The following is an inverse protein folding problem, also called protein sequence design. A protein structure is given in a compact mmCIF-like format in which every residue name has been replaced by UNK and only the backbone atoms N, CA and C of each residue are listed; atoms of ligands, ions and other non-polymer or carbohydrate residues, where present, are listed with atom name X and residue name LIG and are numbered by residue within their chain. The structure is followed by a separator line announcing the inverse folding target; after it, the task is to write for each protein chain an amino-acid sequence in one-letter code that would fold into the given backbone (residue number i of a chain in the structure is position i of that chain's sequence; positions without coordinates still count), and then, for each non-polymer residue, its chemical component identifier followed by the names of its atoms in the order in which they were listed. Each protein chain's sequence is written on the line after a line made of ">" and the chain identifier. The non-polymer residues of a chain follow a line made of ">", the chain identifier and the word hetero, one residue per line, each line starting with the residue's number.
data_IF_528745914438
#
_entry.id   IF_528745914438
#
_cell.length_a   1.000
_cell.length_b   1.000
_cell.length_c   1.000
_cell.angle_alpha   90.00
_cell.angle_beta   90.00
_cell.angle_gamma   90.00
#
_symmetry.space_group_name_H-M   'P 1'
#
loop_
_entity.id
_entity.type
_entity.pdbx_description
1 polymer ?
#
# COMPACT_ATOMS: atom_id res chain seq x y z
N UNK A 1 3.42 24.65 30.69
CA UNK A 1 2.33 23.70 29.77
C UNK A 1 3.04 22.57 30.03
N UNK A 2 2.66 21.29 30.86
CA UNK A 2 3.25 20.30 30.97
C UNK A 2 3.02 18.84 29.55
N UNK A 3 3.88 18.99 29.12
CA UNK A 3 4.21 18.36 27.76
C UNK A 3 4.55 16.80 27.60
N UNK A 4 4.11 16.12 26.93
CA UNK A 4 4.50 14.46 26.22
C UNK A 4 5.09 14.63 24.73
N UNK A 5 5.33 13.20 24.73
CA UNK A 5 5.44 12.97 23.11
C UNK A 5 5.09 11.40 22.87
N UNK A 6 4.46 11.57 22.02
CA UNK A 6 3.82 10.31 21.49
C UNK A 6 4.21 10.23 20.27
N UNK A 7 5.14 8.57 20.23
CA UNK A 7 5.80 8.03 19.12
C UNK A 7 5.14 7.22 18.32
N UNK A 8 5.11 7.74 17.13
CA UNK A 8 4.47 6.81 15.88
C UNK A 8 5.30 6.15 14.93
N UNK A 9 5.39 4.80 14.65
CA UNK A 9 5.73 4.12 13.64
C UNK A 9 4.78 3.67 12.41
N UNK A 10 5.23 4.66 11.33
CA UNK A 10 4.16 4.72 10.44
C UNK A 10 4.70 3.80 8.77
N UNK A 11 4.46 2.71 8.24
CA UNK A 11 4.68 2.39 6.95
C UNK A 11 3.38 1.67 6.06
N UNK A 12 3.63 1.49 4.64
CA UNK A 12 2.90 1.18 3.77
C UNK A 12 3.35 0.63 2.69
N UNK A 13 2.49 -0.13 2.08
CA UNK A 13 3.12 -0.96 0.28
C UNK A 13 4.42 -1.32 0.71
N UNK A 14 4.34 -2.67 1.29
CA UNK A 14 5.60 -3.34 1.41
C UNK A 14 5.46 -5.10 0.92
N UNK A 15 6.24 -4.47 -0.56
CA UNK A 15 5.80 -6.12 -1.37
C UNK A 15 7.39 -6.95 -1.00
N UNK A 16 8.13 -6.05 -1.42
CA UNK A 16 9.43 -7.02 -1.43
C UNK A 16 10.27 -7.28 -0.29
N UNK A 17 10.28 -8.55 0.29
CA UNK A 17 10.92 -9.22 1.53
C UNK A 17 12.10 -8.69 1.77
N UNK A 18 13.28 -9.10 0.27
CA UNK A 18 14.32 -9.34 -0.21
C UNK A 18 14.84 -7.53 -0.06
N UNK A 19 16.12 -7.67 0.32
CA UNK A 19 16.78 -6.51 0.06
C UNK A 19 17.08 -6.21 -1.72
N UNK A 20 17.38 -5.03 -2.00
CA UNK A 20 17.02 -4.67 -3.54
C UNK A 20 19.22 -4.72 -4.03
N UNK A 21 19.36 -4.32 -4.86
CA UNK A 21 20.71 -4.35 -4.99
C UNK A 21 21.18 -2.46 -5.25
N UNK A 22 19.99 -1.84 -5.08
CA UNK A 22 20.11 -0.38 -5.10
C UNK A 22 20.33 -0.05 -3.53
N UNK A 23 20.62 1.25 -3.36
CA UNK A 23 19.69 2.04 -1.89
C UNK A 23 18.77 2.72 -2.38
N UNK A 24 18.05 3.07 -1.38
CA UNK A 24 18.26 2.16 -0.28
C UNK A 24 17.71 0.62 -0.62
N UNK A 25 18.62 -0.24 -0.12
CA UNK A 25 18.12 -1.54 -0.08
C UNK A 25 16.96 -2.02 0.23
N UNK A 26 16.51 -1.64 1.53
CA UNK A 26 14.23 -1.80 2.13
C UNK A 26 15.27 -3.22 2.43
N UNK A 27 14.06 -4.30 2.27
CA UNK A 27 14.22 -5.66 3.11
C UNK A 27 13.65 -5.83 4.03
N UNK A 28 12.89 -6.65 4.62
CA UNK A 28 12.23 -6.88 5.55
C UNK A 28 13.31 -7.03 7.00
N UNK A 29 13.65 -7.58 6.75
CA UNK A 29 14.85 -8.01 8.30
C UNK A 29 15.53 -6.59 8.28
N UNK A 30 16.49 -5.61 7.86
CA UNK A 30 16.65 -4.65 8.21
C UNK A 30 15.66 -3.30 8.45
N UNK A 31 14.41 -3.51 7.94
CA UNK A 31 13.48 -2.28 8.25
C UNK A 31 12.79 -3.38 9.80
N UNK A 32 12.93 -4.04 10.10
CA UNK A 32 12.42 -4.58 11.53
C UNK A 32 13.29 -4.53 12.44
N UNK A 33 14.89 -3.90 11.91
CA UNK A 33 15.94 -3.65 12.79
C UNK A 33 15.74 -2.56 13.22
N UNK A 34 15.39 -1.59 12.29
CA UNK A 34 14.85 -0.07 12.58
C UNK A 34 13.56 0.34 13.22
N UNK A 35 12.84 -0.73 12.78
CA UNK A 35 11.74 -0.38 13.77
C UNK A 35 11.68 -0.69 14.89
N UNK A 36 12.45 -1.88 15.76
CA UNK A 36 13.03 -1.57 16.95
C UNK A 36 14.05 -0.48 17.03
N UNK A 37 14.78 -0.43 16.70
CA UNK A 37 15.72 0.62 16.91
C UNK A 37 14.80 1.89 17.43
N UNK A 38 13.83 2.49 16.58
CA UNK A 38 12.72 3.29 16.97
C UNK A 38 11.62 2.94 17.93
N UNK A 39 12.29 1.96 18.67
CA UNK A 39 10.72 1.87 20.04
C UNK A 39 9.76 1.12 19.94
N UNK A 40 9.86 0.15 18.25
CA UNK A 40 8.76 -0.69 18.16
C UNK A 40 9.22 -1.81 19.17
N UNK A 41 7.84 -2.10 19.25
CA UNK A 41 7.58 -2.98 21.26
C UNK A 41 8.33 -2.79 22.42
N UNK A 42 8.56 -0.99 22.58
CA UNK A 42 8.86 -0.47 23.77
C UNK A 42 8.24 0.43 23.87
N UNK A 43 8.11 1.65 23.09
CA UNK A 43 7.27 2.60 23.47
C UNK A 43 6.80 3.58 21.87
N UNK A 44 6.98 2.90 20.98
CA UNK A 44 6.28 3.78 20.25
C UNK A 44 4.96 2.35 19.07
N UNK A 45 4.07 3.21 18.92
CA UNK A 45 3.01 2.93 17.90
C UNK A 45 3.30 2.56 17.02
N UNK A 46 3.08 1.06 16.01
CA UNK A 46 3.49 0.61 14.67
C UNK A 46 2.39 0.25 14.12
N UNK A 47 2.03 1.40 13.06
CA UNK A 47 0.57 1.16 12.65
C UNK A 47 1.38 1.18 10.64
N UNK A 48 -0.15 0.30 10.31
CA UNK A 48 0.13 -0.18 8.88
C UNK A 48 -0.67 0.03 7.98
N UNK A 49 -0.26 0.82 6.38
CA UNK A 49 -1.74 1.06 5.90
C UNK A 49 -2.09 0.49 4.91
N UNK A 50 -1.75 -1.05 5.11
CA UNK A 50 -1.92 -1.94 4.27
C UNK A 50 -0.78 -2.36 2.71
N UNK A 51 -1.05 -3.57 1.85
CA UNK A 51 -0.41 -3.64 0.96
C UNK A 51 0.74 -4.11 1.38
N UNK A 52 0.67 -5.61 1.50
CA UNK A 52 2.02 -5.92 1.60
C UNK A 52 2.14 -7.76 0.60
N UNK A 53 0.64 -7.76 -0.20
CA UNK A 53 1.11 -9.18 -0.67
C UNK A 53 1.38 -9.18 -2.27
N UNK A 54 1.25 -8.41 -2.86
CA UNK A 54 1.85 -7.89 -4.09
C UNK A 54 1.79 -6.89 -4.67
N UNK A 55 2.55 -6.46 -5.40
CA UNK A 55 2.91 -7.55 -7.04
C UNK A 55 4.42 -8.33 -6.38
N UNK A 56 4.36 -8.88 -5.81
CA UNK A 56 5.98 -9.66 -5.00
C UNK A 56 5.99 -10.79 -5.59
N UNK A 57 7.09 -11.01 -6.45
CA UNK A 57 7.44 -12.52 -7.45
C UNK A 57 7.06 -13.80 -5.89
N UNK A 58 7.93 -13.35 -4.88
CA UNK A 58 7.78 -14.22 -3.69
C UNK A 58 6.02 -15.00 -3.65
N UNK A 59 5.51 -13.70 -3.68
CA UNK A 59 4.26 -13.57 -3.13
C UNK A 59 3.17 -14.45 -4.00
N UNK A 60 3.77 -14.51 -5.56
CA UNK A 60 3.08 -14.93 -6.82
C UNK A 60 2.59 -16.36 -6.35
N UNK A 61 4.59 -16.68 -5.98
CA UNK A 61 4.67 -18.53 -6.17
C UNK A 61 4.12 -18.79 -4.69
N UNK A 62 4.01 -18.04 -2.98
CA UNK A 62 3.43 -18.38 -2.32
C UNK A 62 2.01 -18.27 -1.69
N UNK A 63 1.70 -17.34 -2.66
CA UNK A 63 0.29 -16.86 -2.22
C UNK A 63 0.05 -16.18 -1.47
N UNK A 64 1.55 -15.42 -1.18
CA UNK A 64 1.85 -14.24 -0.01
C UNK A 64 1.43 -15.02 1.57
N UNK A 65 1.81 -16.49 1.44
CA UNK A 65 1.88 -17.36 2.88
C UNK A 65 3.38 -17.26 3.78
N UNK A 66 4.30 -16.45 3.40
CA UNK A 66 5.58 -15.91 3.80
C UNK A 66 5.37 -14.75 4.78
N UNK A 67 4.43 -13.75 4.12
CA UNK A 67 3.95 -12.72 4.80
C UNK A 67 3.98 -12.67 6.16
N UNK A 68 2.64 -13.21 6.62
CA UNK A 68 2.46 -13.23 7.98
C UNK A 68 3.35 -13.80 8.89
N UNK A 69 4.43 -14.70 9.32
CA UNK A 69 5.65 -14.82 9.83
C UNK A 69 6.70 -13.53 9.98
N UNK A 70 6.71 -12.98 9.23
CA UNK A 70 7.98 -11.88 9.11
C UNK A 70 7.16 -10.34 9.25
N UNK A 71 5.62 -10.21 9.30
CA UNK A 71 5.38 -8.94 9.83
C UNK A 71 4.94 -9.01 11.52
N UNK A 72 4.25 -10.38 11.38
CA UNK A 72 4.28 -10.60 13.32
C UNK A 72 5.23 -10.13 13.88
N UNK A 73 7.00 -9.90 13.46
CA UNK A 73 7.80 -9.62 14.28
C UNK A 73 7.95 -7.99 14.18
N UNK A 74 7.32 -7.54 13.64
CA UNK A 74 7.16 -5.57 12.83
C UNK A 74 6.45 -4.92 14.28
N UNK A 75 5.87 -5.92 15.46
CA UNK A 75 5.37 -5.00 16.54
C UNK A 75 4.15 -4.13 15.68
N UNK A 76 3.43 -4.62 15.03
CA UNK A 76 2.18 -3.74 14.56
C UNK A 76 1.28 -4.05 15.37
N UNK A 77 0.39 -2.94 15.96
CA UNK A 77 -0.82 -2.63 17.25
C UNK A 77 -1.64 -2.67 16.54
N UNK A 78 -1.90 -2.33 14.64
CA UNK A 78 -3.54 -1.96 14.23
C UNK A 78 -2.95 -1.99 12.62
N UNK A 79 -3.77 -2.46 11.57
CA UNK A 79 -3.40 -2.83 10.19
C UNK A 79 -4.82 -2.01 9.66
N UNK A 80 -4.89 -1.56 8.39
CA UNK A 80 -5.67 -1.64 7.41
C UNK A 80 -5.32 -2.38 6.40
N UNK A 81 -5.94 -2.92 5.63
CA UNK A 81 -5.70 -3.66 4.53
C UNK A 81 -6.26 -2.59 2.90
N UNK A 82 -5.03 -3.11 1.87
CA UNK A 82 -4.94 -2.18 0.57
C UNK A 82 -5.88 -3.22 -0.19
N UNK A 83 -5.67 -2.67 -1.58
CA UNK A 83 -6.23 -3.45 -2.64
C UNK A 83 -5.61 -5.33 -2.66
N UNK A 84 -4.23 -5.28 -2.51
CA UNK A 84 -3.66 -6.39 -2.69
C UNK A 84 -3.24 -7.54 -1.90
N UNK A 85 -3.80 -6.83 -1.02
CA UNK A 85 -4.75 -8.05 0.31
C UNK A 85 -5.67 -9.34 -0.65
N UNK A 86 -6.05 -8.92 -1.56
CA UNK A 86 -7.43 -9.12 -2.00
C UNK A 86 -6.79 -10.19 -3.37
N UNK A 87 -5.63 -9.79 -4.12
CA UNK A 87 -4.77 -10.52 -5.32
C UNK A 87 -5.01 -11.93 -5.32
N UNK A 88 -4.76 -12.48 -4.43
CA UNK A 88 -5.06 -14.02 -4.53
C UNK A 88 -6.23 -14.63 -4.16
N UNK A 89 -7.53 -13.76 -4.02
CA UNK A 89 -9.00 -13.86 -3.60
C UNK A 89 -9.21 -14.43 -1.96
N UNK A 90 -10.77 -14.28 -2.20
CA UNK A 90 -11.04 -14.05 -0.96
C UNK A 90 -10.31 -15.26 0.77
N UNK A 91 -10.58 -16.51 0.19
CA UNK A 91 -10.18 -17.91 1.08
C UNK A 91 -8.89 -17.17 1.42
N UNK A 92 -7.91 -16.79 0.39
CA UNK A 92 -6.09 -16.74 1.07
C UNK A 92 -6.37 -15.22 2.02
N UNK A 93 -6.96 -14.27 1.61
CA UNK A 93 -6.98 -13.09 1.88
C UNK A 93 -7.58 -13.46 3.65
N UNK A 94 -8.69 -14.03 3.90
CA UNK A 94 -9.20 -14.61 5.26
C UNK A 94 -8.13 -15.46 5.70
N UNK A 95 -7.21 -16.18 5.28
CA UNK A 95 -6.21 -17.20 5.95
C UNK A 95 -5.20 -16.38 6.42
N UNK A 96 -4.63 -15.05 5.29
CA UNK A 96 -3.68 -14.45 6.00
C UNK A 96 -4.11 -13.70 6.81
N UNK A 97 -4.80 -12.92 6.95
CA UNK A 97 -4.99 -11.96 8.18
C UNK A 97 -5.40 -12.33 9.33
N UNK A 98 -5.74 -13.55 9.41
CA UNK A 98 -5.73 -14.64 10.48
C UNK A 98 -4.45 -15.15 10.93
N UNK A 99 -3.69 -15.48 9.79
CA UNK A 99 -2.20 -15.44 10.62
C UNK A 99 -1.58 -14.40 10.96
N UNK A 100 -1.98 -13.10 10.58
CA UNK A 100 -1.31 -12.18 11.42
C UNK A 100 -1.59 -11.98 12.94
N UNK A 101 -0.48 -11.79 13.80
CA UNK A 101 -1.33 -11.54 15.18
C UNK A 101 -1.30 -9.77 15.75
N UNK A 102 -1.55 -9.09 15.23
CA UNK A 102 -2.50 -8.03 14.84
C UNK A 102 -3.51 -7.59 14.62
N UNK A 103 -4.22 -6.50 14.86
CA UNK A 103 -5.57 -6.73 14.36
C UNK A 103 -5.96 -5.83 12.84
N UNK A 104 -6.14 -6.25 11.90
CA UNK A 104 -7.28 -5.31 10.28
C UNK A 104 -8.17 -5.13 10.83
N UNK A 105 -8.69 -3.64 10.79
CA UNK A 105 -9.39 -3.23 11.08
C UNK A 105 -10.21 -2.50 9.35
N UNK A 106 -11.56 -2.38 9.23
CA UNK A 106 -12.34 -2.06 7.98
C UNK A 106 -13.03 -0.98 8.86
N UNK A 107 -13.22 0.28 8.49
CA UNK A 107 -14.52 1.02 9.03
C UNK A 107 -15.88 1.36 7.78
N UNK A 108 -15.79 1.27 6.72
CA UNK A 108 -16.36 1.32 5.41
C UNK A 108 -16.76 0.45 4.13
N UNK A 109 -16.03 -0.81 4.87
CA UNK A 109 -16.50 -1.58 3.60
C UNK A 109 -17.24 -2.96 3.82
N UNK A 110 -18.28 -2.82 3.04
CA UNK A 110 -19.30 -4.02 3.88
C UNK A 110 -19.41 -5.47 2.47
N UNK A 111 -19.45 -6.31 3.21
CA UNK A 111 -19.76 -7.93 2.32
C UNK A 111 -21.79 -7.56 2.28
N UNK A 112 -22.35 -7.61 1.45
CA UNK A 112 -23.86 -7.26 1.28
C UNK A 112 -24.34 -8.59 1.04
N UNK A 113 -23.42 -10.18 0.91
CA UNK A 113 -24.38 -11.43 1.15
C UNK A 113 -24.36 -11.35 2.97
N UNK A 114 -23.13 -10.77 3.58
CA UNK A 114 -23.16 -11.26 5.37
C UNK A 114 -23.62 -9.72 5.74
N UNK A 115 -23.79 -8.97 5.55
CA UNK A 115 -23.93 -7.96 6.02
C UNK A 115 -23.05 -7.50 6.95
N UNK A 116 -21.86 -7.70 7.07
CA UNK A 116 -20.90 -7.58 7.72
C UNK A 116 -19.66 -6.34 7.15
N UNK A 117 -18.87 -6.12 8.10
CA UNK A 117 -17.69 -5.65 7.52
C UNK A 117 -17.12 -6.42 6.51
N UNK A 118 -16.27 -5.75 5.97
CA UNK A 118 -15.22 -6.89 4.96
C UNK A 118 -14.19 -7.11 5.74
N UNK A 119 -13.95 -8.78 5.60
CA UNK A 119 -12.46 -8.84 6.81
C UNK A 119 -12.76 -9.04 7.85
N UNK A 120 -13.33 -8.18 8.60
CA UNK A 120 -13.03 -8.14 9.94
C UNK A 120 -14.31 -7.48 10.60
N UNK A 121 -14.46 -8.16 11.91
CA UNK A 121 -15.71 -7.38 12.95
C UNK A 121 -15.17 -5.93 13.35
N UNK A 122 -13.76 -5.48 13.29
CA UNK A 122 -13.23 -4.45 13.67
C UNK A 122 -13.63 -3.02 12.98
N UNK A 123 -14.90 -2.06 13.48
CA UNK A 123 -14.71 -1.42 12.34
C UNK A 123 -13.83 0.30 13.26
N UNK A 124 -13.22 -0.04 14.18
CA UNK A 124 -12.11 0.76 14.65
C UNK A 124 -10.91 -0.23 15.90
N UNK A 125 -9.95 0.50 16.32
CA UNK A 125 -9.05 0.16 17.54
C UNK A 125 -9.03 1.50 18.31
N UNK A 126 -8.88 0.94 19.86
CA UNK A 126 -8.52 1.64 20.89
C UNK A 126 -7.02 1.43 21.44
N UNK A 127 -6.12 2.57 21.42
CA UNK A 127 -5.02 2.19 21.49
C UNK A 127 -4.81 2.73 23.04
N UNK A 128 -4.71 2.40 24.06
CA UNK A 128 -4.31 2.71 25.46
C UNK A 128 -2.22 3.24 25.67
N UNK A 129 -2.13 4.33 25.32
CA UNK A 129 -0.86 4.44 25.09
C UNK A 129 -0.01 4.88 26.12
N UNK A 130 0.88 4.26 27.28
CA UNK A 130 1.43 4.33 28.55
C UNK A 130 2.66 4.97 27.85
N UNK A 131 3.28 6.09 28.83
CA UNK A 131 4.76 6.83 28.54
C UNK A 131 5.52 6.51 29.93
N UNK A 132 5.96 5.37 29.71
CA UNK A 132 6.18 4.38 30.76
C UNK A 132 7.62 5.79 31.67
N UNK A 133 7.90 6.54 31.26
CA UNK A 133 8.91 7.61 31.42
C UNK A 133 8.40 8.41 32.51
N UNK A 134 7.38 8.29 33.27
CA UNK A 134 6.74 8.88 34.18
C UNK A 134 6.04 8.75 35.54
N UNK A 135 7.19 8.52 35.93
CA UNK A 135 6.66 7.46 37.57
C UNK A 135 5.16 8.12 38.39
N UNK A 136 4.92 9.02 38.36
CA UNK A 136 3.97 9.53 38.96
C UNK A 136 2.58 10.23 38.32
N UNK A 137 2.63 9.58 36.99
CA UNK A 137 0.53 9.49 36.42
C UNK A 137 0.38 8.61 35.83
N UNK A 138 -0.37 8.35 36.23
CA UNK A 138 -1.43 6.74 35.73
C UNK A 138 -1.95 7.25 34.41
N UNK A 139 -2.32 8.35 33.80
CA UNK A 139 -2.73 8.46 32.91
C UNK A 139 -2.00 8.25 31.49
N UNK A 140 -3.14 7.08 31.26
CA UNK A 140 -3.32 6.29 29.55
C UNK A 140 -3.53 7.82 28.49
N UNK A 141 -3.11 8.09 27.66
CA UNK A 141 -3.61 8.45 26.11
C UNK A 141 -4.38 7.44 25.66
N UNK A 142 -5.75 7.57 25.19
CA UNK A 142 -6.51 6.98 24.85
C UNK A 142 -6.86 7.72 23.28
N UNK A 143 -6.37 6.79 22.05
CA UNK A 143 -6.23 6.71 20.76
C UNK A 143 -6.68 5.98 20.17
N UNK A 144 -7.99 6.32 19.13
CA UNK A 144 -8.89 5.89 18.13
C UNK A 144 -8.29 6.20 16.94
N UNK A 145 -8.67 4.60 15.87
CA UNK A 145 -7.58 4.26 14.95
C UNK A 145 -8.90 4.15 13.67
N UNK A 146 -9.20 4.63 12.86
CA UNK A 146 -10.63 4.22 11.89
C UNK A 146 -9.70 3.88 10.87
N UNK A 147 -9.95 2.77 9.81
CA UNK A 147 -9.30 2.09 8.93
C UNK A 147 -10.52 2.30 7.31
N UNK A 148 -10.09 3.01 6.57
CA UNK A 148 -10.78 3.71 5.43
C UNK A 148 -10.14 3.40 4.05
N UNK A 149 -11.44 2.38 3.38
CA UNK A 149 -10.97 2.25 1.72
C UNK A 149 -11.61 3.46 0.52
N UNK A 150 -10.66 3.45 -0.28
CA UNK A 150 -12.12 4.26 -1.38
C UNK A 150 -11.89 3.26 -1.92
N UNK A 151 -13.33 3.80 -2.83
CA UNK A 151 -14.06 2.94 -4.27
C UNK A 151 -14.12 2.23 -5.03
N UNK A 152 -13.13 3.27 -5.69
CA UNK A 152 -12.14 3.32 -6.64
C UNK A 152 -11.39 2.29 -7.24
N UNK A 153 -10.40 1.55 -6.43
CA UNK A 153 -9.99 0.36 -6.21
C UNK A 153 -10.89 -1.03 -6.35
N UNK A 154 -12.13 -0.64 -5.50
CA UNK A 154 -13.05 -2.05 -5.13
C UNK A 154 -13.23 -2.17 -6.47
N UNK A 155 -13.54 -1.41 -6.95
CA UNK A 155 -14.02 -1.60 -8.20
C UNK A 155 -13.51 -2.43 -9.15
N UNK A 156 -11.86 -2.55 -9.33
CA UNK A 156 -10.94 -3.00 -10.47
C UNK A 156 -10.46 -4.44 -9.76
N UNK A 157 -10.81 -4.99 -8.14
CA UNK A 157 -10.08 -6.08 -7.44
C UNK A 157 -10.75 -7.80 -8.06
N UNK A 158 -10.64 -8.48 -9.38
CA UNK A 158 -10.82 -9.01 -10.11
C UNK A 158 -11.94 -10.23 -9.18
N UNK A 159 -11.84 -10.57 -7.70
CA UNK A 159 -12.23 -11.34 -6.75
C UNK A 159 -13.38 -10.62 -6.01
N UNK A 160 -13.81 -9.33 -6.27
CA UNK A 160 -15.13 -8.84 -5.93
C UNK A 160 -16.05 -9.05 -7.16
N UNK A 161 -17.68 -8.91 -7.11
CA UNK A 161 -18.50 -8.72 -7.91
C UNK A 161 -19.39 -7.26 -7.45
N UNK A 162 -19.27 -6.61 -8.50
CA UNK A 162 -20.55 -5.49 -8.01
C UNK A 162 -21.28 -5.33 -7.25
N UNK A 163 -21.44 -6.96 -7.03
CA UNK A 163 -23.39 -6.68 -6.21
C UNK A 163 -23.18 -7.60 -4.68
N UNK A 164 -21.28 -7.83 -4.40
CA UNK A 164 -21.31 -8.60 -3.24
C UNK A 164 -20.65 -7.37 -2.31
N UNK A 165 -20.00 -6.01 -2.42
CA UNK A 165 -19.21 -5.30 -1.89
C UNK A 165 -20.41 -4.11 -1.40
N UNK A 166 -20.57 -3.70 -0.40
CA UNK A 166 -20.96 -2.24 -0.41
C UNK A 166 -19.68 -1.00 0.08
N UNK A 167 -19.48 -0.50 -0.67
CA UNK A 167 -18.30 1.07 0.31
C UNK A 167 -19.16 2.17 0.64
N UNK A 168 -19.46 2.19 1.87
CA UNK A 168 -19.81 3.28 2.43
C UNK A 168 -18.84 4.82 2.16
N UNK A 169 -19.43 5.98 2.09
CA UNK A 169 -18.69 7.12 2.08
C UNK A 169 -17.67 7.27 2.83
N UNK A 170 -16.48 7.44 2.67
CA UNK A 170 -15.53 7.68 3.85
C UNK A 170 -15.44 8.90 4.92
N UNK A 171 -15.79 9.89 4.41
CA UNK A 171 -16.17 11.16 4.86
C UNK A 171 -17.20 11.03 5.87
N UNK A 172 -18.42 10.58 5.56
CA UNK A 172 -19.28 10.14 6.45
C UNK A 172 -19.04 9.15 7.34
N UNK A 173 -18.46 8.31 7.08
CA UNK A 173 -17.95 7.11 8.22
C UNK A 173 -17.08 7.80 8.63
N UNK A 174 -16.01 8.36 8.77
CA UNK A 174 -15.31 8.75 9.54
C UNK A 174 -15.88 10.05 10.35
N UNK A 175 -16.36 11.12 9.85
CA UNK A 175 -17.22 11.86 11.11
C UNK A 175 -17.93 11.25 11.90
N UNK A 176 -18.99 10.30 11.95
CA UNK A 176 -19.45 9.39 13.10
C UNK A 176 -18.27 8.41 13.74
N UNK A 177 -17.29 8.03 13.26
CA UNK A 177 -16.81 7.11 14.17
C UNK A 177 -15.90 7.84 14.97
N UNK A 178 -15.31 9.46 14.12
CA UNK A 178 -14.42 10.12 15.16
C UNK A 178 -15.04 10.74 16.19
N UNK A 179 -16.41 11.18 16.02
CA UNK A 179 -17.46 11.66 16.72
C UNK A 179 -17.64 10.82 17.81
N UNK A 180 -18.22 9.11 17.66
CA UNK A 180 -18.29 8.31 18.47
C UNK A 180 -17.01 7.84 19.46
N UNK A 181 -15.76 7.92 18.61
CA UNK A 181 -14.67 7.72 19.31
C UNK A 181 -14.33 9.21 20.52
N UNK A 182 -14.14 10.29 20.10
CA UNK A 182 -13.61 11.20 21.19
C UNK A 182 -15.10 11.46 21.72
N UNK A 183 -16.48 11.31 21.55
CA UNK A 183 -17.02 11.38 22.72
C UNK A 183 -17.50 10.44 24.03
N UNK A 184 -17.87 9.12 23.04
CA UNK A 184 -18.03 8.07 23.87
C UNK A 184 -17.11 6.98 24.31
N UNK A 185 -16.30 6.80 23.56
CA UNK A 185 -15.12 6.00 23.78
C UNK A 185 -13.47 6.94 24.93
N UNK A 186 -14.00 8.38 24.61
CA UNK A 186 -13.09 9.25 25.65
C UNK A 186 -11.90 8.98 24.53
N UNK A 187 -11.47 9.12 23.51
CA UNK A 187 -10.18 8.92 23.20
C UNK A 187 -9.80 10.52 22.89
N UNK A 188 -8.44 10.81 22.98
CA UNK A 188 -7.95 11.89 23.13
C UNK A 188 -7.41 12.30 21.51
N UNK A 189 -6.86 11.19 20.84
CA UNK A 189 -6.61 11.43 19.70
C UNK A 189 -7.55 10.57 18.73
N UNK A 190 -7.61 10.94 17.41
CA UNK A 190 -8.07 9.75 16.22
C UNK A 190 -7.48 10.39 15.22
N UNK A 191 -6.77 8.81 14.92
CA UNK A 191 -5.69 8.40 13.74
C UNK A 191 -6.50 7.47 12.49
N UNK A 192 -6.75 8.28 11.57
CA UNK A 192 -7.12 7.38 10.71
C UNK A 192 -6.31 7.10 9.26
N UNK A 193 -6.27 5.06 9.11
CA UNK A 193 -5.50 4.51 8.57
C UNK A 193 -6.33 4.86 7.22
N UNK A 194 -5.71 5.20 5.83
CA UNK A 194 -6.13 5.33 4.75
C UNK A 194 -5.33 4.35 3.99
N UNK A 195 -6.23 3.37 2.85
CA UNK A 195 -5.91 2.92 1.51
C UNK A 195 -6.43 3.33 0.31
N UNK A 196 -5.70 4.51 0.50
CA UNK A 196 -6.61 5.69 -0.85
C UNK A 196 -5.72 6.53 -2.15
N UNK A 197 -6.01 7.02 -2.87
CA UNK A 197 -5.39 8.10 -3.36
C UNK A 197 -4.92 9.39 -2.62
N UNK A 198 -4.15 9.54 -3.36
CA UNK A 198 -3.62 11.11 -2.49
C UNK A 198 -4.81 12.33 -2.57
N UNK A 199 -5.52 12.15 -3.54
CA UNK A 199 -6.60 13.55 -3.49
C UNK A 199 -7.53 12.53 -2.52
N UNK A 200 -8.01 11.31 -2.21
CA UNK A 200 -8.86 11.32 -1.10
C UNK A 200 -8.60 11.76 -0.10
N UNK A 201 -7.32 11.47 0.37
CA UNK A 201 -6.56 12.05 1.83
C UNK A 201 -6.80 13.10 2.07
N UNK A 202 -6.12 13.98 0.87
CA UNK A 202 -6.99 15.41 1.15
C UNK A 202 -8.26 16.01 1.40
N UNK A 203 -9.00 14.99 0.16
CA UNK A 203 -10.53 15.39 0.87
C UNK A 203 -10.86 14.76 2.28
N UNK A 204 -10.49 13.89 2.42
CA UNK A 204 -10.61 13.34 4.20
C UNK A 204 -10.20 14.23 5.13
N UNK A 205 -8.92 14.85 4.47
CA UNK A 205 -8.22 15.99 5.69
C UNK A 205 -9.03 17.40 5.87
N UNK A 206 -9.92 17.93 4.51
CA UNK A 206 -10.13 18.81 4.69
C UNK A 206 -11.92 18.84 5.33
N UNK A 207 -12.50 18.10 5.04
CA UNK A 207 -13.84 17.72 5.25
C UNK A 207 -14.25 16.81 6.83
N UNK A 208 -13.10 16.69 7.51
CA UNK A 208 -13.51 15.88 8.23
C UNK A 208 -12.66 15.98 9.93
N UNK A 209 -13.42 17.22 10.83
CA UNK A 209 -12.91 18.30 11.92
C UNK A 209 -12.26 17.44 12.92
N UNK A 210 -13.44 16.54 13.01
CA UNK A 210 -13.38 15.41 14.51
C UNK A 210 -11.70 14.51 14.14
N UNK A 211 -11.32 14.21 13.26
CA UNK A 211 -9.78 13.20 13.18
C UNK A 211 -8.34 14.31 13.25
N UNK A 212 -7.67 13.70 14.21
CA UNK A 212 -6.19 14.82 14.37
C UNK A 212 -5.08 14.33 13.32
N UNK A 213 -5.29 13.02 12.73
CA UNK A 213 -4.09 12.48 11.50
C UNK A 213 -4.33 11.27 10.98
N UNK A 214 -3.88 11.77 9.44
CA UNK A 214 -4.07 10.64 8.35
C UNK A 214 -2.87 10.15 8.16
N UNK A 215 -2.62 8.82 8.12
CA UNK A 215 -1.82 7.86 7.93
C UNK A 215 -2.03 6.74 6.70
N UNK A 216 -1.64 7.45 5.13
CA UNK A 216 -1.94 6.77 4.17
C UNK A 216 -1.41 5.75 3.51
N UNK A 217 -1.87 4.78 2.27
CA UNK A 217 -0.82 3.65 1.60
C UNK A 217 -1.35 3.85 0.24
N UNK A 218 -1.37 2.80 -0.61
CA UNK A 218 -1.63 2.87 -1.94
C UNK A 218 -0.73 3.57 -3.26
N UNK A 219 -0.05 5.19 -2.88
CA UNK A 219 0.70 5.97 -4.17
C UNK A 219 1.85 5.78 -4.19
N UNK A 220 2.09 4.43 -3.04
CA UNK A 220 3.83 3.77 -2.66
C UNK A 220 4.91 5.27 -2.61
N UNK A 221 4.60 6.72 -3.10
CA UNK A 221 5.14 7.89 -2.72
C UNK A 221 5.64 7.83 -1.29
N UNK A 222 6.78 8.20 -1.03
CA UNK A 222 7.00 9.13 0.26
C UNK A 222 6.41 10.36 0.23
N UNK A 223 5.34 10.68 1.20
CA UNK A 223 4.89 12.08 0.55
C UNK A 223 4.10 12.81 2.14
N UNK A 224 4.34 14.07 2.68
CA UNK A 224 2.65 14.62 3.36
C UNK A 224 2.90 15.87 3.16
N UNK A 225 1.73 16.39 3.77
CA UNK A 225 1.24 17.38 3.94
C UNK A 225 0.72 18.15 4.94
N UNK A 226 0.68 19.47 4.94
CA UNK A 226 -0.25 19.86 5.87
C UNK A 226 -1.43 20.41 5.54
N UNK A 227 -2.75 20.39 5.71
CA UNK A 227 -3.81 20.47 4.72
C UNK A 227 -4.99 21.35 5.96
N UNK A 228 -5.58 22.35 5.42
CA UNK A 228 -6.32 23.43 6.61
C UNK A 228 -7.54 22.92 6.18
N UNK A 229 -8.21 22.80 7.05
CA UNK A 229 -9.39 22.72 7.37
C UNK A 229 -10.04 23.67 6.89
N UNK A 230 -11.46 22.87 6.23
CA UNK A 230 -12.67 24.10 5.65
C UNK A 230 -12.93 24.33 7.00
N UNK A 231 -13.17 25.78 7.15
CA UNK A 231 -13.21 27.05 8.67
C UNK A 231 -14.89 26.70 8.13
N UNK A 232 -15.88 26.78 7.70
CA UNK A 232 -17.14 26.51 7.26
C UNK A 232 -17.60 25.25 8.55
N UNK A 233 -16.83 23.90 8.27
CA UNK A 233 -16.99 23.04 8.87
C UNK A 233 -16.65 23.21 10.54
N UNK A 234 -16.06 24.33 10.99
CA UNK A 234 -15.76 24.67 12.25
C UNK A 234 -16.93 25.04 13.11
N UNK A 235 -17.86 25.69 12.10
CA UNK A 235 -19.45 26.38 12.42
C UNK A 235 -20.61 25.17 12.64
N UNK A 236 -20.33 24.46 11.93
CA UNK A 236 -21.69 23.97 11.40
C UNK A 236 -21.93 22.35 13.00
N UNK A 237 -20.94 22.34 13.49
CA UNK A 237 -20.76 20.76 14.71
C UNK A 237 -20.95 21.62 16.17
N UNK A 238 -22.36 21.17 16.43
CA UNK A 238 -23.04 21.70 18.22
C UNK A 238 -21.49 20.02 18.47
N UNK A 239 -21.05 19.22 17.87
CA UNK A 239 -20.54 18.27 17.99
C UNK A 239 -19.20 18.34 18.46
N UNK A 240 -18.44 19.45 18.24
CA UNK A 240 -17.15 20.03 19.25
C UNK A 240 -17.24 20.47 20.71
N UNK A 241 -17.36 19.62 21.37
CA UNK A 241 -17.53 19.58 22.59
C UNK A 241 -16.19 20.76 23.32
N UNK A 242 -15.05 20.81 22.44
CA UNK A 242 -14.04 21.60 22.83
C UNK A 242 -13.62 22.29 21.97
N UNK A 243 -13.54 23.40 21.15
CA UNK A 243 -13.19 24.66 19.85
C UNK A 243 -11.73 24.36 19.87
N UNK A 244 -10.79 24.44 21.52
CA UNK A 244 -9.54 25.07 21.30
C UNK A 244 -8.92 23.60 21.41
N UNK A 245 -9.47 22.13 21.25
CA UNK A 245 -8.43 21.30 20.82
C UNK A 245 -8.34 20.72 19.17
N UNK A 246 -8.99 21.98 18.47
CA UNK A 246 -9.06 20.84 17.21
C UNK A 246 -7.69 21.78 16.76
N UNK A 247 -7.00 20.86 15.58
CA UNK A 247 -6.36 21.34 15.25
C UNK A 247 -6.65 21.66 13.57
N UNK A 248 -6.32 23.29 13.29
CA UNK A 248 -7.03 23.83 11.94
C UNK A 248 -6.10 23.64 11.11
N UNK A 249 -5.13 22.86 11.14
CA UNK A 249 -4.31 21.62 10.37
C UNK A 249 -4.26 20.52 10.93
N UNK A 250 -4.01 19.67 9.10
CA UNK A 250 -4.21 17.98 9.67
C UNK A 250 -2.64 17.55 8.60
N UNK A 251 -2.22 17.10 9.29
CA UNK A 251 -0.84 16.05 8.54
C UNK A 251 -1.76 14.83 7.92
N UNK A 252 -1.06 14.71 6.71
CA UNK A 252 -1.54 13.93 6.09
C UNK A 252 -0.39 12.51 5.79
N UNK A 253 0.21 11.86 5.54
CA UNK A 253 1.64 11.26 5.32
C UNK A 253 1.88 9.35 4.58
N UNK A 254 2.08 9.54 3.88
CA UNK A 254 2.28 8.48 3.18
C UNK A 254 4.20 7.95 3.41
N UNK A 255 4.57 6.58 3.53
CA UNK A 255 5.77 6.50 4.15
C UNK A 255 6.52 6.19 2.90
N UNK A 256 6.38 5.94 1.79
CA UNK A 256 6.98 5.43 0.41
C UNK A 256 6.68 3.75 0.53
N UNK A 257 7.11 2.84 0.22
CA UNK A 257 7.28 1.68 -0.48
C UNK A 257 8.13 0.49 -0.03
N UNK A 258 8.07 -0.53 -0.30
CA UNK A 258 8.92 -1.90 -0.23
C UNK A 258 10.10 -2.09 0.75
N UNK A 259 9.61 -1.73 2.03
CA UNK A 259 10.28 -1.69 3.02
C UNK A 259 11.71 -0.60 2.70
N UNK A 260 11.48 0.22 1.94
CA UNK A 260 12.64 1.06 1.86
C UNK A 260 12.55 2.08 3.36
N UNK A 261 11.16 2.80 3.32
CA UNK A 261 11.57 3.75 4.12
C UNK A 261 10.16 3.67 5.24
N UNK A 262 10.15 4.41 6.51
CA UNK A 262 9.05 4.34 7.80
C UNK A 262 9.37 5.72 7.97
N UNK A 263 8.06 6.60 8.51
CA UNK A 263 8.02 7.52 9.18
C UNK A 263 7.93 7.29 10.92
N UNK A 264 8.41 8.24 11.15
CA UNK A 264 8.45 8.33 12.63
C UNK A 264 8.12 9.57 13.23
N UNK A 265 7.05 9.57 13.49
CA UNK A 265 6.08 10.88 14.02
C UNK A 265 6.37 11.36 15.40
N UNK A 266 6.84 12.07 15.76
CA UNK A 266 6.92 12.60 17.47
C UNK A 266 5.58 13.85 17.40
N UNK A 267 4.68 13.46 18.11
CA UNK A 267 3.78 13.94 18.51
C UNK A 267 3.64 14.37 19.95
N UNK A 268 4.23 15.93 19.43
CA UNK A 268 4.16 16.45 21.03
C UNK A 268 3.09 17.32 21.42
N UNK A 269 2.34 16.39 22.73
CA UNK A 269 0.95 17.17 23.19
C UNK A 269 1.31 17.75 24.76
N UNK A 270 0.19 18.87 24.86
CA UNK A 270 -0.17 18.90 26.07
C UNK A 270 -1.03 17.90 26.73
N UNK A 271 -0.21 17.88 28.27
CA UNK A 271 -0.86 16.53 28.87
C UNK A 271 -2.00 17.22 29.69
N UNK A 272 -2.47 18.57 29.75
CA UNK A 272 -3.65 18.83 30.66
C UNK A 272 -4.80 19.00 29.58
N UNK A 273 -5.01 19.41 28.58
CA UNK A 273 -5.66 19.68 27.43
C UNK A 273 -5.96 18.30 26.78
N UNK A 274 -4.81 17.67 26.46
CA UNK A 274 -4.44 16.79 25.34
C UNK A 274 -5.05 17.46 23.64
N UNK A 275 -4.07 18.50 23.37
CA UNK A 275 -4.09 19.26 21.96
C UNK A 275 -2.62 18.87 21.80
N UNK A 276 -2.47 18.41 20.61
CA UNK A 276 -1.55 18.49 19.93
C UNK A 276 -1.05 19.69 19.56
N UNK A 277 0.54 19.98 19.72
CA UNK A 277 1.27 21.33 19.73
C UNK A 277 2.04 21.31 18.28
N UNK A 278 2.84 20.48 18.30
CA UNK A 278 3.22 19.90 17.24
C UNK A 278 3.69 18.32 16.66
N UNK A 279 4.07 18.32 15.60
CA UNK A 279 4.72 16.72 14.69
C UNK A 279 5.47 16.93 14.24
N UNK A 280 6.64 16.24 14.72
CA UNK A 280 8.21 16.29 14.35
C UNK A 280 7.99 14.63 13.37
N UNK A 281 8.61 14.86 12.44
CA UNK A 281 8.68 13.78 10.94
C UNK A 281 10.11 13.21 10.58
N UNK A 282 10.78 11.53 11.25
CA UNK A 282 11.81 11.79 10.76
C UNK A 282 11.13 10.66 9.75
N UNK A 283 11.58 10.56 8.92
CA UNK A 283 11.89 9.97 7.24
C UNK A 283 13.50 8.84 7.91
N UNK A 284 12.75 7.73 8.13
CA UNK A 284 13.90 6.57 7.67
C UNK A 284 14.22 5.69 6.90
N UNK A 285 15.40 6.32 6.50
CA UNK A 285 15.63 5.25 5.37
C UNK A 285 16.17 3.81 5.69
N UNK A 286 15.59 2.39 4.92
CA UNK A 286 16.58 1.18 5.39
C UNK A 286 17.24 0.89 4.25
N UNK A 287 18.77 2.01 4.16
CA UNK A 287 19.75 1.39 3.90
C UNK A 287 20.94 0.29 4.16
N UNK A 288 21.84 -0.24 3.60
CA UNK A 288 22.79 -0.88 4.00
C UNK A 288 23.38 -1.18 5.18
N UNK A 289 23.08 0.37 5.91
CA UNK A 289 23.94 0.51 7.70
C UNK A 289 23.02 -0.18 8.55
N UNK A 290 22.12 -0.57 8.31
CA UNK A 290 20.79 -1.12 9.28
C UNK A 290 21.59 -3.05 9.37
N UNK A 291 22.10 -3.32 10.30
CA UNK A 291 22.15 -4.52 10.32
C UNK A 291 20.79 -5.70 10.06
N UNK A 292 20.58 -6.64 9.73
CA UNK A 292 18.99 -7.81 9.72
C UNK A 292 18.88 -8.11 10.59
N UNK A 293 17.84 -7.50 11.50
CA UNK A 293 17.28 -9.11 12.44
C UNK A 293 17.51 -10.19 12.09
N UNK A 294 18.29 -10.89 12.26
CA UNK A 294 18.56 -12.62 12.48
C UNK A 294 17.36 -13.15 12.25
N UNK A 295 16.32 -13.25 13.26
CA UNK A 295 15.00 -14.25 13.01
C UNK A 295 14.36 -13.75 11.92
N UNK A 296 13.69 -12.48 11.56
CA UNK A 296 13.48 -11.87 10.55
C UNK A 296 14.15 -12.50 8.72
N UNK A 297 15.38 -12.19 9.00
CA UNK A 297 16.36 -12.57 7.84
C UNK A 297 16.29 -14.40 7.91
N UNK A 298 16.19 -14.61 8.66
CA UNK A 298 16.03 -16.67 8.75
C UNK A 298 14.47 -17.27 8.07
N UNK A 299 13.68 -16.22 8.56
CA UNK A 299 12.51 -16.56 7.38
C UNK A 299 12.68 -15.68 6.46
N UNK A 300 12.91 -14.71 5.81
CA UNK A 300 13.39 -14.37 4.71
C UNK A 300 13.70 -15.74 3.99
N UNK A 301 15.27 -16.06 4.51
CA UNK A 301 15.69 -17.11 3.62
C UNK A 301 15.31 -18.68 3.31
N UNK A 302 14.59 -18.43 4.35
CA UNK A 302 13.86 -19.94 4.65
C UNK A 302 12.81 -20.04 3.39
N UNK A 303 11.84 -18.68 2.55
CA UNK A 303 10.68 -17.97 1.77
C UNK A 303 11.37 -18.38 0.39
N UNK A 304 12.64 -17.98 0.48
CA UNK A 304 13.37 -17.72 -1.05
C UNK A 304 14.26 -18.61 -1.16
N UNK A 305 14.59 -19.89 -0.63
CA UNK A 305 15.59 -20.85 -0.24
C UNK A 305 15.04 -21.68 -1.80
N UNK A 306 13.64 -21.84 -1.92
CA UNK A 306 13.72 -22.69 -2.99
C UNK A 306 12.99 -22.29 -4.12
N UNK A 307 13.34 -20.63 -4.39
CA UNK A 307 13.24 -19.74 -5.37
C UNK A 307 14.26 -19.25 -5.85
N UNK A 308 15.72 -19.22 -5.15
CA UNK A 308 17.12 -19.15 -5.67
C UNK A 308 17.92 -19.51 -7.25
N UNK A 309 17.33 -21.11 -7.16
CA UNK A 309 18.32 -21.95 -7.58
C UNK A 309 18.65 -21.63 -9.11
N UNK A 310 17.84 -20.61 -9.71
CA UNK A 310 17.55 -19.64 -10.97
C UNK A 310 17.28 -18.89 -11.24
N UNK A 311 17.21 -18.11 -10.45
CA UNK A 311 16.44 -16.61 -10.73
C UNK A 311 17.77 -15.33 -10.96
N UNK A 312 19.15 -15.51 -10.57
CA UNK A 312 20.28 -15.08 -10.75
C UNK A 312 21.13 -15.67 -12.06
N UNK A 313 20.19 -16.52 -12.66
CA UNK A 313 20.97 -17.04 -14.06
C UNK A 313 20.77 -15.42 -15.23
N UNK A 314 22.00 -15.30 -15.42
CA UNK A 314 21.91 -14.50 -16.39
C UNK A 314 21.08 -14.88 -18.02
N UNK A 315 20.42 -13.32 -18.40
CA UNK A 315 18.90 -12.86 -19.38
C UNK A 315 19.98 -13.34 -20.75
N UNK A 316 21.01 -11.83 -20.34
CA UNK A 316 21.54 -10.83 -21.15
C UNK A 316 22.10 -9.48 -20.30
N UNK A 317 22.42 -8.67 -21.63
CA UNK A 317 22.54 -7.48 -21.19
C UNK A 317 22.18 -6.50 -21.72
N UNK A 318 21.98 -5.34 -21.17
CA UNK A 318 21.05 -4.08 -21.19
C UNK A 318 21.66 -3.11 -21.45
N UNK A 319 21.89 -2.38 -22.95
CA UNK A 319 22.75 -1.19 -22.66
C UNK A 319 22.28 0.16 -22.37
N UNK A 320 20.90 -0.05 -22.11
CA UNK A 320 20.35 1.75 -21.78
C UNK A 320 19.63 1.03 -20.18
N UNK A 321 18.84 2.00 -19.64
CA UNK A 321 18.27 1.85 -18.53
C UNK A 321 16.72 1.39 -19.10
N UNK A 322 16.57 0.96 -18.19
CA UNK A 322 14.81 0.41 -18.56
C UNK A 322 14.35 0.98 -16.75
N UNK A 323 13.17 2.59 -17.40
CA UNK A 323 12.34 3.27 -16.31
C UNK A 323 11.14 2.15 -16.24
N UNK A 324 10.91 1.58 -15.36
CA UNK A 324 9.58 0.96 -15.00
C UNK A 324 8.95 1.26 -13.52
N UNK A 325 8.79 2.99 -13.90
CA UNK A 325 8.27 3.32 -12.93
C UNK A 325 6.72 3.86 -12.97
N UNK A 326 5.71 3.15 -12.35
CA UNK A 326 4.26 3.41 -12.33
C UNK A 326 3.84 4.72 -13.12
N UNK A 327 4.17 5.48 -12.64
CA UNK A 327 4.47 7.18 -13.32
C UNK A 327 4.23 7.50 -14.65
N UNK A 328 5.42 6.72 -15.26
CA UNK A 328 5.92 6.95 -15.96
C UNK A 328 5.27 6.15 -17.16
N UNK A 329 5.27 4.60 -17.15
CA UNK A 329 5.22 3.50 -18.14
C UNK A 329 3.56 3.90 -18.38
N UNK A 330 2.97 4.32 -17.49
CA UNK A 330 1.31 4.66 -17.64
C UNK A 330 1.14 5.60 -18.77
N UNK A 331 1.81 6.98 -18.49
CA UNK A 331 1.81 7.77 -18.76
C UNK A 331 2.18 8.14 -20.20
N UNK A 332 3.43 7.60 -20.66
CA UNK A 332 4.16 7.87 -22.04
C UNK A 332 4.78 6.18 -22.39
N UNK A 333 5.18 6.64 -23.50
CA UNK A 333 5.85 5.17 -23.99
C UNK A 333 7.34 5.50 -23.32
N UNK A 334 7.55 3.83 -23.32
CA UNK A 334 8.73 3.58 -22.83
C UNK A 334 9.44 2.65 -23.58
N UNK A 335 10.58 2.31 -23.06
CA UNK A 335 11.69 1.72 -23.91
C UNK A 335 11.76 0.20 -23.46
N UNK A 336 10.89 0.01 -22.08
CA UNK A 336 11.12 -1.68 -21.78
C UNK A 336 9.77 -2.01 -22.21
N UNK A 337 8.50 -0.94 -22.26
CA UNK A 337 7.63 -1.78 -23.03
C UNK A 337 7.35 -1.66 -24.64
N UNK A 338 8.34 -1.25 -25.29
CA UNK A 338 8.77 -1.39 -26.66
C UNK A 338 9.53 -2.65 -26.69
N UNK A 339 10.59 -2.84 -26.18
CA UNK A 339 11.23 -4.09 -25.88
C UNK A 339 10.70 -5.47 -25.66
N UNK A 340 9.31 -5.50 -24.88
CA UNK A 340 8.90 -6.54 -24.45
C UNK A 340 7.62 -7.14 -25.52
N UNK A 341 7.01 -6.03 -25.71
CA UNK A 341 6.14 -5.63 -27.41
C UNK A 341 7.38 -6.25 -28.29
N UNK A 342 8.30 -6.06 -28.89
CA UNK A 342 9.44 -6.53 -30.01
C UNK A 342 9.41 -7.95 -29.52
N UNK A 343 9.56 -8.51 -28.75
CA UNK A 343 9.86 -10.07 -28.24
C UNK A 343 9.10 -10.77 -28.15
N UNK A 344 7.62 -9.95 -27.94
CA UNK A 344 6.53 -11.24 -28.54
C UNK A 344 5.87 -11.43 -29.35
N UNK A 345 6.16 -10.14 -30.19
CA UNK A 345 6.18 -9.81 -32.09
C UNK A 345 7.07 -11.15 -32.30
N UNK A 346 8.10 -10.88 -31.85
CA UNK A 346 8.91 -11.87 -32.67
C UNK A 346 8.44 -13.55 -32.40
N UNK A 347 7.90 -13.66 -31.32
CA UNK A 347 7.88 -14.97 -31.10
C UNK A 347 6.62 -15.87 -31.61
N UNK A 348 5.55 -15.10 -31.39
CA UNK A 348 4.81 -15.24 -32.26
C UNK A 348 4.07 -14.80 -33.76
N UNK A 349 4.50 -13.93 -34.29
CA UNK A 349 4.61 -13.61 -35.71
C UNK A 349 3.38 -12.62 -35.81
N UNK A 350 2.64 -12.09 -34.99
CA UNK A 350 1.90 -11.31 -35.33
C UNK A 350 1.70 -9.92 -36.18
N UNK A 351 0.94 -9.56 -36.39
CA UNK A 351 1.29 -7.71 -37.40
C UNK A 351 1.09 -6.30 -35.85
N UNK A 352 0.86 -6.85 -34.71
CA UNK A 352 0.87 -5.80 -33.91
C UNK A 352 0.82 -6.75 -32.46
N UNK A 353 1.44 -6.04 -31.64
CA UNK A 353 1.16 -6.44 -30.02
C UNK A 353 0.67 -4.90 -29.23
N UNK A 354 -0.63 -5.29 -28.67
CA UNK A 354 -0.86 -4.35 -27.63
C UNK A 354 -0.29 -4.51 -26.14
N UNK A 355 -0.07 -3.91 -24.83
CA UNK A 355 0.82 -4.42 -23.61
C UNK A 355 -0.12 -3.82 -22.90
N UNK A 356 -0.40 -3.91 -21.95
CA UNK A 356 -0.85 -3.06 -20.67
C UNK A 356 0.04 -2.73 -19.75
N UNK A 357 0.59 -1.38 -19.26
CA UNK A 357 1.50 -1.22 -18.52
C UNK A 357 1.51 -1.65 -16.84
N UNK A 358 -0.03 -1.82 -16.84
CA UNK A 358 -0.48 -1.64 -15.33
C UNK A 358 0.63 -3.56 -15.07
N UNK A 359 0.94 -3.80 -16.31
CA UNK A 359 1.46 -5.87 -15.96
C UNK A 359 3.21 -5.00 -15.60
N UNK A 360 3.53 -4.26 -15.94
CA UNK A 360 4.68 -3.88 -15.64
C UNK A 360 5.34 -3.18 -14.14
N UNK A 361 5.79 -3.94 -13.43
CA UNK A 361 6.16 -3.83 -11.84
C UNK A 361 7.38 -3.36 -11.52
N UNK A 362 7.95 -3.49 -10.30
CA UNK A 362 8.99 -3.14 -9.63
C UNK A 362 9.11 -2.00 -9.65
N UNK A 363 8.29 -0.53 -10.13
CA UNK A 363 8.61 0.61 -9.48
C UNK A 363 9.83 1.33 -9.42
N UNK A 364 10.68 1.21 -10.36
CA UNK A 364 12.03 1.87 -10.22
C UNK A 364 12.82 1.47 -11.57
N UNK A 365 14.09 2.11 -11.93
CA UNK A 365 14.92 2.06 -13.17
C UNK A 365 16.05 1.43 -12.64
N UNK A 366 16.13 0.44 -13.47
CA UNK A 366 17.16 -1.34 -14.01
C UNK A 366 17.64 -0.24 -14.73
N UNK A 367 18.92 -0.31 -13.99
CA UNK A 367 20.58 -0.06 -14.75
C UNK A 367 20.88 -0.77 -16.20
N UNK A 368 22.10 0.38 -17.17
CA UNK A 368 22.32 -0.37 -17.85
C UNK A 368 23.68 -1.79 -17.42
N UNK A 369 23.59 -3.08 -18.30
CA UNK A 369 24.26 -3.92 -17.14
C UNK A 369 24.13 -5.58 -17.39
N UNK A 370 24.31 -6.24 -16.75
CA UNK A 370 24.01 -7.36 -16.35
C UNK A 370 22.18 -7.97 -15.98
N UNK A 371 21.50 -8.32 -17.10
CA UNK A 371 19.85 -8.57 -16.59
C UNK A 371 19.89 -10.02 -16.65
N UNK A 372 18.95 -10.18 -14.95
CA UNK A 372 18.90 -11.79 -14.84
C UNK A 372 17.53 -11.92 -14.99
N UNK A 373 17.22 -13.13 -14.71
CA UNK A 373 15.60 -13.55 -14.22
C UNK A 373 15.31 -13.06 -13.18
N UNK A 374 15.99 -12.79 -12.32
CA UNK A 374 15.11 -12.25 -11.35
C UNK A 374 14.65 -10.48 -11.75
N UNK A 375 15.53 -9.84 -12.30
CA UNK A 375 15.32 -8.73 -12.77
C UNK A 375 13.83 -8.64 -13.44
N UNK A 376 13.93 -9.85 -14.65
CA UNK A 376 12.80 -9.83 -15.44
C UNK A 376 11.75 -10.10 -14.55
N UNK A 377 11.80 -11.31 -13.54
CA UNK A 377 10.47 -11.69 -12.46
C UNK A 377 10.27 -10.32 -11.80
N UNK A 378 10.89 -9.26 -11.67
CA UNK A 378 10.79 -8.38 -10.55
C UNK A 378 9.77 -7.53 -11.56
N UNK A 379 9.76 -7.08 -12.86
CA UNK A 379 9.35 -6.47 -13.98
C UNK A 379 8.16 -6.78 -14.16
N UNK A 380 8.31 -7.91 -14.24
CA UNK A 380 7.05 -9.24 -14.88
C UNK A 380 6.68 -10.33 -13.67
N UNK A 381 5.89 -9.47 -12.83
CA UNK A 381 5.92 -10.99 -11.67
C UNK A 381 4.59 -11.77 -11.78
N UNK A 382 3.85 -11.27 -12.62
CA UNK A 382 2.53 -12.05 -12.85
C UNK A 382 2.88 -12.95 -14.27
N UNK A 383 2.58 -14.05 -14.72
CA UNK A 383 2.92 -15.15 -15.51
C UNK A 383 1.50 -15.22 -16.52
N UNK A 384 1.56 -14.10 -16.50
CA UNK A 384 -0.11 -13.86 -17.61
C UNK A 384 -0.11 -15.15 -18.84
N UNK A 385 -0.82 -14.98 -19.66
CA UNK A 385 -0.77 -15.68 -21.10
C UNK A 385 -1.37 -15.31 -22.08
N UNK A 386 -0.19 -15.12 -22.83
CA UNK A 386 -0.21 -14.00 -23.80
C UNK A 386 -1.44 -15.31 -25.41
N UNK A 387 -2.18 -14.06 -25.41
CA UNK A 387 -3.61 -14.57 -26.36
C UNK A 387 -3.51 -14.19 -27.81
N UNK A 388 -3.91 -14.94 -29.27
CA UNK A 388 -3.58 -14.07 -30.33
C UNK A 388 -5.42 -14.12 -30.46
N UNK A 389 -5.40 -13.56 -31.32
CA UNK A 389 -6.86 -12.70 -31.55
C UNK A 389 -6.83 -12.32 -32.67
N UNK A 390 -7.78 -12.12 -33.71
CA UNK A 390 -7.77 -11.85 -35.05
C UNK A 390 -8.77 -10.81 -34.14
N UNK A 391 -8.90 -9.71 -35.25
CA UNK A 391 -9.94 -8.15 -34.96
C UNK A 391 -9.81 -7.49 -36.48
N UNK A 392 -11.19 -6.55 -36.05
CA UNK A 392 -10.72 -5.81 -37.24
C UNK A 392 -10.16 -4.45 -36.81
N UNK A 393 -9.84 -3.59 -38.10
CA UNK A 393 -8.59 -2.84 -37.98
C UNK A 393 -9.68 -1.14 -36.60
N UNK A 394 -11.26 -1.87 -37.03
CA UNK A 394 -11.62 -0.39 -36.08
C UNK A 394 -11.90 -1.07 -34.39
N UNK A 395 -11.89 -2.13 -34.76
CA UNK A 395 -11.61 -3.12 -33.32
C UNK A 395 -10.11 -2.31 -32.52
N UNK A 396 -9.12 -2.17 -33.50
CA UNK A 396 -8.16 -1.92 -33.37
C UNK A 396 -7.89 -0.49 -32.48
N UNK A 397 -8.57 0.53 -33.44
CA UNK A 397 -8.78 1.95 -32.95
C UNK A 397 -9.61 2.03 -31.75
N UNK A 398 -10.58 0.62 -31.05
CA UNK A 398 -11.88 1.36 -30.16
C UNK A 398 -10.63 0.92 -28.76
N UNK A 399 -9.86 -0.36 -29.02
CA UNK A 399 -8.89 -0.32 -28.28
C UNK A 399 -7.84 0.63 -28.00
N UNK A 400 -7.34 1.33 -28.74
CA UNK A 400 -6.48 2.55 -28.62
C UNK A 400 -7.27 3.57 -28.08
N UNK A 401 -8.11 4.21 -28.39
CA UNK A 401 -9.01 5.10 -27.92
C UNK A 401 -9.50 4.65 -26.27
N UNK A 402 -9.66 3.19 -26.18
CA UNK A 402 -10.14 2.76 -24.40
C UNK A 402 -8.60 3.29 -23.72
N UNK A 403 -7.74 2.45 -24.46
CA UNK A 403 -6.03 3.03 -23.56
C UNK A 403 -5.89 4.35 -23.23
N UNK A 404 -6.44 5.67 -23.89
CA UNK A 404 -6.26 6.99 -23.39
C UNK A 404 -7.57 7.61 -23.31
N UNK A 405 -8.61 6.71 -22.83
CA UNK A 405 -10.03 7.75 -22.62
C UNK A 405 -10.21 8.11 -20.67
N UNK A 406 -8.88 7.76 -19.86
CA UNK A 406 -9.11 8.41 -18.94
C UNK A 406 -7.60 8.91 -18.62
N UNK A 407 -6.60 9.55 -19.59
CA UNK A 407 -5.72 9.81 -19.66
C UNK A 407 -5.92 11.49 -18.93
N UNK A 408 -5.04 11.85 -17.87
CA UNK A 408 -3.69 11.10 -17.67
C UNK A 408 -3.83 10.57 -15.96
N UNK A 409 -5.11 9.99 -16.44
CA UNK A 409 -4.56 9.17 -14.88
C UNK A 409 -3.81 8.15 -14.94
N UNK A 410 -2.90 7.95 -14.09
CA UNK A 410 -1.81 7.14 -14.18
C UNK A 410 -2.11 5.53 -13.24
N UNK A 411 -3.30 5.25 -12.86
CA UNK A 411 -3.44 4.09 -12.24
C UNK A 411 -3.57 2.53 -12.57
N UNK A 412 -3.51 2.04 -11.62
CA UNK A 412 -3.65 0.73 -11.58
C UNK A 412 -5.49 0.23 -12.20
N UNK A 413 -6.39 0.92 -13.37
CA UNK A 413 -7.24 0.29 -13.95
C UNK A 413 -6.67 -1.00 -14.43
N UNK A 414 -6.55 -2.13 -14.05
CA UNK A 414 -6.81 -3.24 -13.90
C UNK A 414 -8.01 -3.45 -15.63
N UNK A 415 -8.61 -2.37 -15.81
CA UNK A 415 -10.19 -2.83 -17.14
C UNK A 415 -9.25 -2.98 -18.29
N UNK A 416 -8.16 -3.28 -18.34
CA UNK A 416 -7.46 -3.60 -19.93
C UNK A 416 -6.33 -4.85 -19.60
N UNK A 417 -7.15 -5.85 -19.70
CA UNK A 417 -6.42 -7.04 -20.00
C UNK A 417 -6.61 -7.69 -21.21
N UNK A 418 -6.00 -6.61 -22.05
CA UNK A 418 -5.95 -6.94 -23.34
C UNK A 418 -4.38 -6.63 -24.14
N UNK A 419 -4.10 -7.87 -23.87
CA UNK A 419 -2.59 -8.10 -25.10
C UNK A 419 -3.58 -8.59 -26.32
N UNK A 420 -3.68 -7.83 -27.34
CA UNK A 420 -4.33 -7.85 -28.67
C UNK A 420 -3.04 -8.58 -29.31
N UNK A 421 -3.05 -9.63 -29.90
CA UNK A 421 -2.06 -9.58 -31.15
C UNK A 421 -2.69 -10.41 -32.37
N UNK A 422 -2.76 -9.19 -33.30
CA UNK A 422 -3.17 -9.74 -34.69
C UNK A 422 -2.69 -10.62 -35.69
N UNK A 423 -3.10 -11.45 -36.19
CA UNK A 423 -2.79 -13.08 -37.73
C UNK A 423 -3.47 -12.49 -38.49
N UNK A 424 -2.58 -12.40 -39.62
CA UNK A 424 -2.90 -12.55 -40.70
C UNK A 424 -2.52 -14.25 -41.56
N UNK A 425 -3.74 -15.28 -41.56
CA UNK A 425 -3.23 -16.47 -42.44
C UNK A 425 -2.10 -17.49 -42.16
N UNK A 426 -1.65 -18.30 -41.32
CA UNK A 426 -1.23 -19.64 -41.20
C UNK A 426 -1.66 -20.37 -39.96
N UNK A 427 -2.82 -21.41 -39.75
CA UNK A 427 -2.85 -22.00 -38.70
C UNK A 427 -1.16 -23.14 -37.95
N UNK A 428 -1.38 -22.52 -37.19
CA UNK A 428 -0.27 -23.72 -35.93
C UNK A 428 -0.86 -23.33 -34.65
N UNK A 429 -1.36 -23.93 -33.95
CA UNK A 429 -1.07 -24.42 -32.37
C UNK A 429 0.62 -24.30 -31.92
N UNK A 430 1.20 -23.46 -31.64
CA UNK A 430 2.46 -23.47 -30.28
C UNK A 430 2.22 -24.38 -29.21
N UNK A 431 2.14 -25.00 -28.55
CA UNK A 431 2.45 -25.52 -27.39
C UNK A 431 4.07 -25.13 -26.77
N UNK A 432 4.19 -24.46 -26.36
CA UNK A 432 5.42 -24.08 -25.04
C UNK A 432 5.53 -24.76 -24.42
N UNK A 433 6.77 -25.21 -24.19
CA UNK A 433 7.34 -26.27 -23.77
C UNK A 433 8.08 -25.61 -22.70
#
# INVERSE_FOLDING_TARGET
>A
MDTDILHILHFNDVYNVEEQKQEPVGGAARFTTALKSHGAGQHSIVLFSGDCLSPSYISNITYGQHIPSIMNKMYIQCSLFGNHEFDYGMNNFYEFINQCNFPWINSNVYDNELNELLGTKLSYKIIDYNNNNNNNNNNNIRIGIIGLIEKEWIEVIPCFTTSNIHVKDFIITSRQLANYLKIQKKCHFVIVLTHMRWLNDRLLAINVPEIDLILGGHDHDYQYEWIQLNKNLLLDTNLLLDKNKINIERLIIKSGSDYKTFSHLYIKYDKENYKILNIDIEKVLIDSHWEPDNEVQELVIKSTKKLEKNLDKPLGRIETDFDVRSNLVRLKESNIGNFICDIVLTAIEADCVLFNTGTLRGDRIFKAGLFTLRDLMTILPYLDKLSVIEITGSQLIEALENSVSEYPKSEDNEKCPILIILVQNYFRTIQVS
#
